data_IF_232802717667
#
_entry.id   IF_232802717667
#
_cell.length_a   1.000
_cell.length_b   1.000
_cell.length_c   1.000
_cell.angle_alpha   90.00
_cell.angle_beta   90.00
_cell.angle_gamma   90.00
#
_symmetry.space_group_name_H-M   'P 1'
#
loop_
_entity.id
_entity.type
_entity.pdbx_description
1 polymer ?
#
# COMPACT_ATOMS: atom_id res chain seq x y z
N UNK A 1 -24.68 -46.79 -37.52
CA UNK A 1 -25.58 -47.12 -37.42
C UNK A 1 -25.57 -48.17 -38.39
N UNK A 2 -25.65 -49.72 -38.34
CA UNK A 2 -25.54 -50.47 -39.48
C UNK A 2 -26.85 -51.06 -39.07
N UNK A 3 -27.89 -51.28 -40.19
CA UNK A 3 -29.09 -51.62 -40.03
C UNK A 3 -28.98 -53.15 -40.96
N UNK A 4 -28.99 -54.21 -40.07
CA UNK A 4 -28.80 -56.06 -40.43
C UNK A 4 -30.03 -56.48 -41.03
N UNK A 5 -30.65 -56.41 -41.98
CA UNK A 5 -32.32 -57.32 -41.69
C UNK A 5 -31.99 -58.56 -41.92
N UNK A 6 -32.77 -58.91 -40.88
CA UNK A 6 -32.59 -60.47 -40.20
C UNK A 6 -32.94 -61.52 -41.13
N UNK A 7 -32.94 -61.61 -42.72
CA UNK A 7 -33.60 -62.46 -43.86
C UNK A 7 -31.68 -62.94 -44.42
N UNK A 8 -30.72 -62.20 -44.09
CA UNK A 8 -29.41 -62.38 -44.82
C UNK A 8 -28.91 -63.34 -43.74
N UNK A 9 -28.18 -64.61 -44.60
CA UNK A 9 -27.54 -65.57 -43.77
C UNK A 9 -25.84 -65.06 -43.82
N UNK A 10 -25.28 -63.94 -44.44
CA UNK A 10 -24.23 -63.20 -44.78
C UNK A 10 -24.37 -62.17 -45.26
N UNK A 11 -24.13 -61.06 -44.05
CA UNK A 11 -24.33 -59.57 -44.61
C UNK A 11 -22.62 -59.05 -44.78
N UNK A 12 -22.47 -58.80 -46.08
CA UNK A 12 -20.90 -58.15 -46.22
C UNK A 12 -20.85 -56.66 -46.32
N UNK A 13 -20.50 -56.08 -44.63
CA UNK A 13 -20.24 -55.07 -44.17
C UNK A 13 -19.64 -54.07 -44.55
N UNK A 14 -18.55 -54.49 -46.06
CA UNK A 14 -17.56 -53.54 -47.11
C UNK A 14 -16.43 -53.16 -46.01
N UNK A 15 -15.91 -52.19 -46.41
CA UNK A 15 -14.80 -51.69 -45.76
C UNK A 15 -15.07 -50.60 -44.99
N UNK A 16 -14.67 -51.06 -43.26
CA UNK A 16 -14.82 -50.06 -42.14
C UNK A 16 -14.02 -49.33 -41.85
N UNK A 17 -14.09 -48.16 -42.08
CA UNK A 17 -12.52 -47.01 -42.22
C UNK A 17 -12.71 -46.66 -40.64
N UNK A 18 -11.96 -47.02 -40.10
CA UNK A 18 -12.04 -46.36 -38.65
C UNK A 18 -11.31 -44.86 -38.89
N UNK A 19 -11.78 -43.61 -38.74
CA UNK A 19 -11.15 -42.57 -38.58
C UNK A 19 -10.56 -42.43 -36.81
N UNK A 20 -9.72 -42.40 -36.36
CA UNK A 20 -9.26 -42.14 -34.79
C UNK A 20 -9.49 -40.36 -34.55
N UNK A 21 -10.79 -40.63 -33.64
CA UNK A 21 -10.67 -39.57 -33.07
C UNK A 21 -9.82 -38.92 -31.74
N UNK A 22 -8.92 -38.00 -32.14
CA UNK A 22 -8.20 -37.72 -30.92
C UNK A 22 -8.82 -36.44 -30.43
N UNK A 23 -9.69 -37.21 -29.17
CA UNK A 23 -10.10 -36.22 -28.22
C UNK A 23 -8.91 -35.77 -27.43
N UNK A 24 -8.49 -34.51 -27.70
CA UNK A 24 -7.44 -34.22 -26.88
C UNK A 24 -7.96 -33.79 -25.52
N UNK A 25 -7.51 -34.62 -24.42
CA UNK A 25 -7.92 -33.79 -23.15
C UNK A 25 -7.49 -32.60 -22.83
N UNK A 26 -8.36 -31.93 -22.57
CA UNK A 26 -8.17 -30.41 -21.78
C UNK A 26 -7.05 -30.93 -20.94
N UNK A 27 -6.27 -30.16 -20.80
CA UNK A 27 -4.97 -30.43 -20.26
C UNK A 27 -5.43 -29.74 -18.71
N UNK A 28 -5.32 -30.13 -17.74
CA UNK A 28 -6.13 -29.97 -16.23
C UNK A 28 -4.93 -28.92 -15.81
N UNK A 29 -5.07 -27.94 -15.86
CA UNK A 29 -4.13 -26.74 -15.17
C UNK A 29 -4.07 -27.00 -13.98
N UNK A 30 -3.52 -27.95 -12.67
CA UNK A 30 -3.91 -28.11 -11.64
C UNK A 30 -2.98 -26.78 -10.95
N UNK A 31 -3.74 -25.41 -10.92
CA UNK A 31 -3.37 -24.31 -9.93
C UNK A 31 -3.18 -24.28 -8.80
N UNK A 32 -2.18 -24.91 -7.92
CA UNK A 32 -1.91 -25.12 -6.59
C UNK A 32 -2.47 -23.71 -6.06
N UNK A 33 -3.81 -23.38 -5.17
CA UNK A 33 -3.88 -22.03 -4.62
C UNK A 33 -2.53 -21.90 -3.34
N UNK A 34 -1.85 -20.72 -3.46
CA UNK A 34 -0.92 -20.21 -2.43
C UNK A 34 -1.44 -20.01 -1.04
N UNK A 35 -0.75 -20.70 0.15
CA UNK A 35 -1.69 -20.38 1.08
C UNK A 35 -2.18 -18.51 1.69
N UNK A 36 -3.32 -17.89 2.22
CA UNK A 36 -2.27 -16.25 2.50
C UNK A 36 -1.24 -16.42 3.57
N UNK A 37 -1.10 -17.04 4.28
CA UNK A 37 -0.13 -16.86 4.93
C UNK A 37 0.68 -17.75 4.99
N UNK A 38 2.30 -17.94 5.09
CA UNK A 38 3.69 -19.26 4.42
C UNK A 38 4.71 -18.53 5.23
N UNK A 39 4.72 -19.42 6.17
CA UNK A 39 6.07 -19.50 7.05
C UNK A 39 7.31 -20.10 6.17
N UNK A 40 8.17 -18.93 5.92
CA UNK A 40 9.55 -19.31 5.62
C UNK A 40 10.47 -19.39 6.96
N UNK A 41 11.80 -19.93 6.46
CA UNK A 41 12.51 -20.25 7.87
C UNK A 41 12.87 -18.29 8.29
N UNK A 42 13.05 -17.53 7.18
CA UNK A 42 13.95 -16.14 7.50
C UNK A 42 12.86 -14.92 7.79
N UNK A 43 11.45 -15.52 7.14
CA UNK A 43 10.42 -14.28 7.10
C UNK A 43 8.99 -15.17 7.01
N UNK A 44 7.78 -14.17 7.23
CA UNK A 44 6.68 -14.70 7.26
C UNK A 44 6.04 -13.98 5.34
N UNK A 45 5.13 -14.63 4.82
CA UNK A 45 4.92 -13.98 3.64
C UNK A 45 3.30 -14.02 3.56
N UNK A 46 2.45 -12.94 2.96
CA UNK A 46 1.68 -12.97 3.14
C UNK A 46 0.90 -12.61 1.32
N UNK A 47 0.30 -13.61 1.53
CA UNK A 47 0.29 -13.60 -0.09
C UNK A 47 -1.21 -13.02 -0.65
N UNK A 48 -1.24 -11.74 -1.02
CA UNK A 48 -2.36 -10.54 -1.06
C UNK A 48 -4.19 -11.28 -1.49
N UNK A 49 -3.15 -12.34 -3.10
CA UNK A 49 -4.27 -12.67 -4.26
C UNK A 49 -4.97 -13.90 -3.39
N UNK A 50 -4.20 -14.28 -2.39
CA UNK A 50 -4.95 -15.78 -1.68
C UNK A 50 -6.12 -15.46 -0.93
N UNK A 51 -6.15 -14.27 -0.84
CA UNK A 51 -7.42 -13.80 0.15
C UNK A 51 -8.43 -12.98 -0.66
N UNK A 52 -9.90 -13.38 -1.07
CA UNK A 52 -10.85 -12.37 -1.19
C UNK A 52 -11.13 -11.08 -0.40
N UNK A 53 -10.87 -11.78 0.81
CA UNK A 53 -11.71 -10.17 1.34
C UNK A 53 -10.46 -9.21 1.06
N UNK A 54 -9.30 -9.27 0.68
CA UNK A 54 -8.31 -8.12 0.34
C UNK A 54 -9.16 -7.26 -1.21
N UNK A 55 -9.88 -8.27 -1.39
CA UNK A 55 -10.49 -6.93 -3.10
C UNK A 55 -11.21 -5.38 -2.81
N UNK A 56 -10.21 -4.84 -3.39
CA UNK A 56 -10.94 -3.30 -2.59
C UNK A 56 -10.41 -3.02 -1.41
N UNK A 57 -9.33 -3.39 -0.73
CA UNK A 57 -8.55 -3.08 0.26
C UNK A 57 -7.52 -2.08 -0.10
N UNK A 58 -6.61 -1.38 0.83
CA UNK A 58 -5.42 -0.41 0.66
C UNK A 58 -4.49 -1.39 0.86
N UNK A 59 -3.53 -1.04 0.94
CA UNK A 59 -2.08 -1.81 0.98
C UNK A 59 -2.04 -1.85 2.56
N UNK A 60 -2.35 -0.44 3.50
CA UNK A 60 -2.44 -0.35 5.10
C UNK A 60 -2.86 -1.10 5.31
N UNK A 61 -4.42 -1.43 5.02
CA UNK A 61 -5.41 -2.18 5.51
C UNK A 61 -4.88 -3.71 5.38
N UNK A 62 -4.37 -4.50 4.50
CA UNK A 62 -3.64 -5.69 4.24
C UNK A 62 -2.26 -5.87 5.42
N UNK A 63 -2.01 -4.77 5.37
CA UNK A 63 -0.85 -4.88 6.80
C UNK A 63 -1.43 -4.81 8.23
N UNK A 64 -2.39 -4.02 8.42
CA UNK A 64 -3.10 -4.04 9.58
C UNK A 64 -4.03 -5.38 9.72
N UNK A 65 -4.17 -6.10 9.05
CA UNK A 65 -5.03 -7.66 8.02
C UNK A 65 -3.39 -8.82 8.71
N UNK A 66 -2.25 -8.34 8.70
CA UNK A 66 -1.24 -9.64 8.68
C UNK A 66 -0.75 -9.73 9.62
N UNK A 67 -0.31 -10.59 10.20
CA UNK A 67 0.16 -10.75 11.03
C UNK A 67 1.77 -10.71 12.13
N UNK A 68 1.25 -9.92 13.45
CA UNK A 68 2.30 -9.36 14.27
C UNK A 68 2.57 -7.95 13.99
N UNK A 69 1.53 -7.59 12.62
CA UNK A 69 1.77 -5.43 12.61
C UNK A 69 0.35 -5.19 13.34
N UNK A 70 0.97 -4.10 13.85
CA UNK A 70 0.11 -2.80 13.92
C UNK A 70 -0.08 -1.50 13.65
N UNK A 71 -0.85 -0.99 13.21
CA UNK A 71 -0.73 0.57 13.01
C UNK A 71 -1.53 1.67 13.96
N UNK A 72 -0.75 2.34 14.74
CA UNK A 72 -1.54 3.12 15.44
C UNK A 72 -2.19 3.78 14.63
N UNK A 73 -2.92 5.10 15.52
CA UNK A 73 -4.11 6.55 14.80
C UNK A 73 -3.22 7.26 14.25
N UNK A 74 -1.87 7.49 14.53
CA UNK A 74 -0.74 8.13 13.89
C UNK A 74 -0.34 7.67 12.63
N UNK A 75 -0.70 6.58 12.40
CA UNK A 75 0.01 5.95 10.96
C UNK A 75 1.49 5.10 11.13
N UNK A 76 1.81 5.04 12.54
CA UNK A 76 3.00 3.94 13.17
C UNK A 76 2.97 3.01 12.47
N UNK A 77 3.73 2.41 11.96
CA UNK A 77 3.63 0.42 11.85
C UNK A 77 5.03 -0.01 12.82
N UNK A 78 4.20 -0.62 14.07
CA UNK A 78 4.88 -1.50 15.04
C UNK A 78 4.80 -3.05 14.31
N UNK A 79 5.98 -3.65 14.60
CA UNK A 79 5.78 -4.99 14.48
C UNK A 79 5.85 -6.04 15.87
N UNK A 80 4.99 -7.08 16.02
CA UNK A 80 5.34 -7.62 17.45
C UNK A 80 5.35 -6.55 18.57
N UNK A 81 4.78 -5.52 18.88
CA UNK A 81 4.76 -4.55 19.39
C UNK A 81 5.70 -3.56 19.51
N UNK A 82 6.70 -3.69 18.83
CA UNK A 82 8.02 -2.92 18.48
C UNK A 82 8.15 -2.11 17.66
N UNK A 83 8.19 -0.44 17.81
CA UNK A 83 8.42 0.14 16.91
C UNK A 83 9.59 0.49 16.04
N UNK A 84 9.89 1.08 15.42
CA UNK A 84 11.23 1.31 13.96
C UNK A 84 11.18 0.70 13.44
N UNK A 85 10.03 -0.03 12.76
CA UNK A 85 9.75 -0.93 11.91
C UNK A 85 10.19 -0.28 10.20
N UNK A 86 10.94 -1.17 9.60
CA UNK A 86 11.48 -0.29 8.08
C UNK A 86 10.67 -0.68 7.36
N UNK A 87 10.35 -0.37 6.30
CA UNK A 87 9.14 -0.59 5.26
C UNK A 87 9.92 -0.20 3.69
N UNK A 88 9.93 -1.40 3.17
CA UNK A 88 10.81 -1.26 1.94
C UNK A 88 9.38 -2.09 1.03
N UNK A 89 9.79 -0.78 -0.22
CA UNK A 89 8.80 -1.70 -1.49
C UNK A 89 9.94 -2.35 -2.74
N UNK A 90 9.20 -3.33 -3.11
CA UNK A 90 10.26 -4.16 -3.79
C UNK A 90 11.56 -4.36 -3.97
N UNK A 91 11.73 -4.48 -2.48
CA UNK A 91 13.37 -4.13 -2.01
C UNK A 91 14.27 -3.29 -1.85
N UNK A 92 13.49 -2.29 -1.54
CA UNK A 92 14.01 -0.50 -1.64
C UNK A 92 13.22 0.06 -0.14
N UNK A 93 14.06 0.66 0.79
CA UNK A 93 13.47 1.51 1.99
C UNK A 93 12.68 2.61 1.52
N UNK A 94 11.56 2.21 1.55
CA UNK A 94 10.37 3.56 1.37
C UNK A 94 10.83 5.01 1.87
N UNK A 95 11.88 4.94 2.57
CA UNK A 95 12.48 6.54 3.40
C UNK A 95 11.30 7.53 4.15
N UNK A 96 10.26 6.64 4.34
CA UNK A 96 9.26 7.52 4.80
C UNK A 96 8.63 6.85 6.11
N UNK A 97 8.09 7.88 6.77
CA UNK A 97 7.66 7.08 8.53
C UNK A 97 6.19 7.55 8.73
N UNK A 98 5.79 6.99 9.61
CA UNK A 98 4.62 7.52 10.67
C UNK A 98 3.43 7.67 9.47
N UNK A 99 2.62 9.14 9.40
CA UNK A 99 2.03 9.34 8.59
C UNK A 99 2.11 9.10 7.22
N UNK A 100 3.38 9.54 6.80
CA UNK A 100 3.74 10.20 5.25
C UNK A 100 3.62 8.43 4.95
N UNK A 101 4.00 7.28 5.69
CA UNK A 101 4.26 6.12 5.25
C UNK A 101 2.50 5.43 4.94
N UNK A 102 1.88 5.94 6.33
CA UNK A 102 0.47 5.28 6.21
C UNK A 102 -0.21 5.71 4.97
N UNK A 103 -0.33 7.24 4.87
CA UNK A 103 -0.66 7.65 3.40
C UNK A 103 -0.04 6.94 2.03
N UNK A 104 1.02 6.56 2.30
CA UNK A 104 1.50 6.53 0.72
C UNK A 104 0.65 4.74 0.58
N UNK A 105 0.67 4.48 1.69
CA UNK A 105 0.43 2.59 1.25
C UNK A 105 -1.10 2.83 1.94
N UNK A 106 -2.27 3.80 2.12
CA UNK A 106 -3.40 4.31 2.01
C UNK A 106 -4.54 3.71 0.37
N UNK A 107 -3.03 4.87 -0.15
CA UNK A 107 -3.07 5.13 -1.97
C UNK A 107 -2.65 4.17 -2.90
N UNK A 108 -2.09 2.94 -2.26
CA UNK A 108 -1.48 1.80 -3.20
C UNK A 108 -2.77 0.73 -2.56
N UNK A 109 -3.33 0.53 -3.92
CA UNK A 109 -4.41 -0.75 -3.86
C UNK A 109 -3.72 -2.13 -3.94
N UNK A 110 -4.46 -2.81 -2.46
CA UNK A 110 -4.36 -4.36 -2.48
C UNK A 110 -4.04 -5.15 -4.29
N UNK A 111 -4.80 -4.55 -4.77
CA UNK A 111 -4.91 -5.12 -6.30
C UNK A 111 -3.15 -5.08 -6.85
N UNK A 112 -2.57 -4.08 -6.71
CA UNK A 112 -0.88 -3.84 -7.04
C UNK A 112 -0.26 -4.71 -6.40
N UNK A 113 -0.32 -5.17 -5.67
CA UNK A 113 0.34 -5.98 -4.14
C UNK A 113 0.70 -7.77 -4.83
N UNK A 114 1.72 -8.61 -4.61
CA UNK A 114 2.00 -9.72 -4.61
C UNK A 114 1.88 -10.54 -3.22
N UNK A 115 2.57 -10.06 -2.62
CA UNK A 115 2.67 -10.55 -1.16
C UNK A 115 3.40 -9.43 -0.39
N UNK A 116 3.50 -9.32 0.64
CA UNK A 116 4.09 -9.12 1.81
C UNK A 116 4.87 -9.43 2.76
N UNK A 117 6.34 -9.47 2.77
CA UNK A 117 6.78 -10.20 3.66
C UNK A 117 7.26 -9.31 4.44
N UNK A 118 7.15 -9.89 5.91
CA UNK A 118 7.47 -10.19 7.04
C UNK A 118 9.05 -10.92 7.96
N UNK A 119 9.56 -9.69 8.01
CA UNK A 119 11.06 -10.00 8.70
C UNK A 119 11.76 -9.58 9.68
N UNK A 120 11.50 -10.32 11.23
CA UNK A 120 11.93 -10.08 12.47
C UNK A 120 13.12 -10.12 12.48
N UNK A 121 14.42 -10.85 11.50
CA UNK A 121 15.68 -10.81 11.86
C UNK A 121 16.31 -10.55 10.16
N UNK A 122 15.93 -9.66 9.60
CA UNK A 122 16.34 -9.62 8.37
C UNK A 122 17.71 -9.81 7.86
N UNK A 123 17.66 -10.61 6.62
CA UNK A 123 19.23 -10.64 6.57
C UNK A 123 19.65 -9.12 6.03
N UNK A 124 21.22 -9.31 6.12
CA UNK A 124 21.98 -8.03 5.71
C UNK A 124 21.83 -7.45 4.25
N UNK A 125 21.30 -7.95 3.55
CA UNK A 125 20.64 -6.93 2.53
C UNK A 125 19.79 -6.15 2.86
N UNK A 126 19.18 -6.36 3.62
CA UNK A 126 18.12 -4.92 4.70
C UNK A 126 18.96 -4.50 5.29
N UNK A 127 19.71 -3.11 4.89
CA UNK A 127 20.63 -2.57 5.78
C UNK A 127 19.37 -2.32 7.20
N UNK A 128 20.12 -2.71 8.02
CA UNK A 128 19.33 -2.71 9.40
C UNK A 128 19.62 -1.73 10.18
N UNK A 129 19.12 -1.01 9.62
CA UNK A 129 19.21 0.54 10.40
C UNK A 129 17.30 0.50 11.31
N UNK A 130 16.62 -1.07 11.31
CA UNK A 130 15.51 -0.74 12.26
C UNK A 130 15.71 -1.81 13.29
N UNK A 131 15.66 -1.56 14.20
CA UNK A 131 16.21 -2.41 15.69
C UNK A 131 14.36 -3.23 15.34
N UNK A 132 13.54 -3.44 15.07
CA UNK A 132 12.33 -4.14 15.11
C UNK A 132 11.99 -4.90 14.05
N UNK A 133 13.07 -5.06 12.66
CA UNK A 133 12.43 -5.90 11.55
C UNK A 133 12.44 -5.22 10.74
N UNK A 134 12.16 -5.64 9.31
CA UNK A 134 11.70 -5.34 7.89
C UNK A 134 10.11 -6.00 7.15
N UNK A 135 9.60 -5.12 7.09
CA UNK A 135 8.32 -5.33 5.84
C UNK A 135 8.75 -5.18 4.37
N UNK A 136 8.63 -5.86 4.21
CA UNK A 136 9.11 -5.89 2.30
C UNK A 136 7.77 -6.48 1.42
N UNK A 137 7.22 -4.74 1.20
CA UNK A 137 5.74 -4.81 0.21
C UNK A 137 6.00 -5.14 -1.56
N UNK A 138 5.86 -6.60 -1.93
CA UNK A 138 6.23 -6.79 -2.90
C UNK A 138 4.89 -6.32 -3.90
N UNK A 139 5.27 -5.37 -5.06
CA UNK A 139 4.26 -5.22 -5.99
C UNK A 139 4.01 -6.23 -6.93
N UNK A 140 2.69 -6.32 -7.60
CA UNK A 140 3.12 -7.53 -8.76
C UNK A 140 3.27 -7.10 -10.14
N UNK A 141 4.50 -8.04 -10.40
CA UNK A 141 4.96 -7.73 -11.78
C UNK A 141 4.47 -8.15 -12.99
N UNK A 142 3.80 -7.10 -13.32
CA UNK A 142 3.11 -7.89 -14.72
C UNK A 142 4.23 -8.20 -16.01
N UNK A 143 3.86 -9.86 -16.20
CA UNK A 143 4.51 -10.62 -17.21
C UNK A 143 4.22 -10.46 -18.49
N UNK A 144 3.01 -10.13 -18.69
CA UNK A 144 2.14 -10.06 -20.21
C UNK A 144 2.98 -9.02 -20.60
N UNK A 145 3.21 -9.27 -22.06
CA UNK A 145 2.82 -8.90 -23.06
C UNK A 145 2.62 -7.97 -23.49
N UNK A 146 2.32 -6.41 -23.62
CA UNK A 146 1.12 -5.74 -24.27
C UNK A 146 1.19 -4.42 -23.40
N UNK A 147 0.24 -3.39 -23.47
CA UNK A 147 0.31 -2.19 -22.23
C UNK A 147 -1.11 -3.09 -21.57
N UNK A 148 -0.70 -2.18 -19.60
CA UNK A 148 -2.01 -2.66 -18.90
C UNK A 148 -1.94 -1.47 -18.35
N UNK A 149 -3.12 -1.09 -17.76
CA UNK A 149 -2.79 0.33 -16.64
C UNK A 149 -4.35 0.17 -15.77
N UNK A 150 -4.27 0.71 -14.86
CA UNK A 150 -5.38 0.97 -13.85
C UNK A 150 -5.62 2.58 -13.50
N UNK A 151 -6.90 2.88 -13.51
CA UNK A 151 -7.31 4.45 -12.97
C UNK A 151 -8.24 4.38 -11.74
N UNK A 152 -7.16 4.72 -10.70
CA UNK A 152 -8.59 4.64 -9.49
C UNK A 152 -8.94 6.03 -8.86
N UNK A 153 -9.94 6.11 -8.97
CA UNK A 153 -10.65 7.40 -8.30
C UNK A 153 -11.52 7.29 -7.04
N UNK A 154 -11.54 8.26 -6.27
CA UNK A 154 -12.18 8.12 -4.68
C UNK A 154 -12.45 9.37 -4.58
N UNK A 155 -14.04 9.75 -4.42
CA UNK A 155 -14.39 10.96 -3.44
C UNK A 155 -14.71 10.90 -2.34
N UNK A 156 -14.67 11.02 -1.32
CA UNK A 156 -15.23 11.14 0.08
C UNK A 156 -15.85 12.76 0.34
N UNK A 157 -17.16 12.99 1.11
CA UNK A 157 -18.10 14.12 1.34
C UNK A 157 -17.74 13.68 2.83
N UNK A 158 -17.24 14.67 3.79
CA UNK A 158 -17.78 14.88 5.22
C UNK A 158 -17.81 16.62 4.94
N UNK A 159 -17.12 17.49 5.92
CA UNK A 159 -17.33 18.58 6.45
C UNK A 159 -16.51 19.36 5.16
N UNK A 160 -15.62 18.34 4.64
CA UNK A 160 -14.67 19.27 3.57
C UNK A 160 -14.52 17.94 2.43
N UNK A 161 -14.73 17.76 1.51
CA UNK A 161 -14.03 17.40 0.20
C UNK A 161 -13.13 16.70 0.04
N UNK A 162 -12.89 15.20 -0.04
CA UNK A 162 -11.43 14.85 -0.22
C UNK A 162 -11.39 13.42 -1.27
N UNK A 163 -10.05 13.48 -2.09
CA UNK A 163 -10.22 13.56 -3.74
C UNK A 163 -8.92 12.32 -3.03
N UNK A 164 -8.78 11.12 -3.69
CA UNK A 164 -8.08 10.40 -3.80
C UNK A 164 -7.96 9.50 -5.23
N UNK A 165 -6.99 9.35 -5.80
CA UNK A 165 -6.42 9.52 -7.19
C UNK A 165 -5.03 9.02 -7.68
N UNK A 166 -5.25 7.33 -8.23
CA UNK A 166 -4.11 7.02 -8.82
C UNK A 166 -4.63 6.69 -10.19
N UNK A 167 -3.33 6.73 -11.15
CA UNK A 167 -2.82 6.02 -12.10
C UNK A 167 -1.57 5.23 -11.81
N UNK A 168 -2.21 3.80 -12.90
CA UNK A 168 -0.54 2.86 -12.92
C UNK A 168 -0.92 2.52 -14.29
N UNK A 169 0.55 2.71 -15.07
CA UNK A 169 0.48 2.14 -16.28
C UNK A 169 1.83 1.24 -16.32
N UNK A 170 1.57 -0.11 -17.40
CA UNK A 170 2.74 -0.85 -17.44
C UNK A 170 2.65 -1.38 -19.45
N UNK A 171 3.74 -0.98 -19.77
CA UNK A 171 4.07 -1.53 -21.74
C UNK A 171 5.09 -2.66 -21.43
N UNK A 172 5.06 -3.43 -21.68
CA UNK A 172 5.78 -4.53 -22.04
C UNK A 172 6.06 -5.01 -23.15
N UNK A 173 6.88 -4.74 -23.98
CA UNK A 173 7.91 -5.36 -25.36
C UNK A 173 8.86 -5.99 -25.30
N UNK A 174 9.00 -7.21 -26.14
CA UNK A 174 10.68 -8.00 -26.03
C UNK A 174 11.73 -7.88 -24.15
N UNK A 175 12.68 -7.37 -24.90
CA UNK A 175 13.17 -6.83 -23.81
C UNK A 175 13.28 -5.90 -22.72
N UNK A 176 12.32 -4.92 -23.18
CA UNK A 176 11.73 -3.35 -22.56
C UNK A 176 10.90 -3.78 -21.84
N UNK A 177 10.56 -3.18 -20.62
CA UNK A 177 9.27 -3.07 -19.57
C UNK A 177 9.29 -1.57 -18.99
N UNK A 178 8.47 -0.58 -19.76
CA UNK A 178 8.47 0.67 -19.31
C UNK A 178 7.07 0.49 -17.80
N UNK A 179 7.27 1.22 -16.68
CA UNK A 179 6.59 1.17 -15.92
C UNK A 179 5.95 2.78 -15.20
N UNK A 180 4.81 3.05 -15.01
CA UNK A 180 4.71 4.44 -14.36
C UNK A 180 3.59 4.19 -13.14
N UNK A 181 3.56 4.95 -12.23
CA UNK A 181 2.27 5.48 -11.47
C UNK A 181 2.23 6.88 -11.42
N UNK A 182 1.49 7.38 -10.62
CA UNK A 182 1.09 8.37 -10.33
C UNK A 182 0.23 8.82 -9.56
N UNK A 183 -0.06 9.20 -8.34
CA UNK A 183 -1.17 9.77 -7.32
C UNK A 183 -1.54 11.12 -7.03
N UNK A 184 -2.38 11.11 -6.31
CA UNK A 184 -3.05 12.30 -6.08
C UNK A 184 -3.62 12.51 -4.74
N UNK A 185 -3.34 13.13 -3.76
CA UNK A 185 -4.98 13.21 -2.67
C UNK A 185 -4.97 14.41 -2.05
N UNK A 186 -5.80 14.40 -1.95
CA UNK A 186 -6.31 15.93 -0.90
C UNK A 186 -6.81 15.82 0.17
N UNK A 187 -7.00 16.04 1.60
CA UNK A 187 -7.52 16.31 2.72
C UNK A 187 -7.40 16.92 2.94
N UNK A 188 -8.61 17.42 3.83
CA UNK A 188 -9.47 18.87 4.22
C UNK A 188 -9.82 18.33 5.56
N UNK A 189 -9.27 18.24 6.84
CA UNK A 189 -9.88 18.30 8.09
C UNK A 189 -10.57 19.34 8.51
N UNK A 190 -11.33 19.32 9.65
CA UNK A 190 -11.74 20.54 10.73
C UNK A 190 -11.65 19.63 11.48
N UNK A 191 -11.57 20.77 12.86
CA UNK A 191 -11.58 19.98 14.16
C UNK A 191 -11.77 21.03 15.34
N UNK A 192 -12.99 20.91 15.92
CA UNK A 192 -13.05 22.19 17.27
C UNK A 192 -12.91 21.06 18.24
N UNK A 193 -11.85 21.97 19.34
CA UNK A 193 -11.67 21.35 20.70
C UNK A 193 -12.22 22.11 21.70
N UNK A 194 -12.91 21.31 22.57
CA UNK A 194 -13.21 22.16 23.56
C UNK A 194 -12.59 21.75 24.81
N UNK A 195 -12.13 23.12 25.76
CA UNK A 195 -11.72 22.69 26.77
C UNK A 195 -11.55 23.92 27.99
N UNK A 196 -12.33 23.33 29.24
CA UNK A 196 -12.73 23.74 30.46
C UNK A 196 -11.33 23.68 31.52
N UNK A 197 -11.06 24.40 31.88
CA UNK A 197 -9.84 24.13 32.81
C UNK A 197 -9.87 24.76 34.71
N UNK A 198 -10.09 24.81 35.31
CA UNK A 198 -10.50 25.10 36.26
C UNK A 198 -9.33 25.26 37.47
N UNK A 199 -8.41 26.66 37.23
CA UNK A 199 -7.14 26.90 38.20
C UNK A 199 -8.05 26.98 39.36
N UNK A 200 -7.31 26.33 40.25
CA UNK A 200 -7.64 26.27 42.08
C UNK A 200 -6.62 26.83 42.99
N UNK A 201 -6.28 27.29 43.73
CA UNK A 201 -5.93 27.69 44.97
C UNK A 201 -4.95 26.30 45.48
N UNK A 202 -3.59 26.76 45.37
CA UNK A 202 -2.78 25.76 46.21
C UNK A 202 -3.18 24.94 47.75
N UNK A 203 -3.54 26.00 48.25
CA UNK A 203 -3.86 26.35 49.59
C UNK A 203 -5.12 25.54 50.16
N UNK A 204 -6.48 26.19 49.49
CA UNK A 204 -7.39 26.18 49.76
C UNK A 204 -8.39 24.83 48.65
N UNK A 205 -7.69 24.98 47.87
CA UNK A 205 -8.03 24.16 46.88
C UNK A 205 -9.71 24.45 46.06
N UNK A 206 -9.70 25.77 46.59
CA UNK A 206 -11.15 26.60 45.98
C UNK A 206 -10.78 27.16 44.27
N UNK A 207 -11.90 27.38 43.28
CA UNK A 207 -11.46 27.86 42.31
C UNK A 207 -11.34 29.04 42.23
N UNK A 208 -10.09 29.38 41.70
CA UNK A 208 -9.61 31.05 41.41
C UNK A 208 -9.82 31.29 40.08
N UNK A 209 -10.11 30.66 38.87
CA UNK A 209 -10.62 30.98 37.57
C UNK A 209 -10.29 29.64 36.98
N UNK A 210 -11.77 30.23 35.95
CA UNK A 210 -12.20 29.21 34.91
C UNK A 210 -11.80 29.49 33.76
N UNK A 211 -10.95 28.50 32.98
CA UNK A 211 -10.74 28.89 31.52
C UNK A 211 -11.41 28.00 30.82
N UNK A 212 -12.86 28.67 29.63
CA UNK A 212 -13.24 28.37 28.80
C UNK A 212 -12.77 28.50 27.25
N UNK A 213 -12.09 27.22 27.07
CA UNK A 213 -11.29 27.53 25.49
C UNK A 213 -11.88 26.93 24.31
N UNK A 214 -12.38 27.66 23.26
CA UNK A 214 -12.60 26.68 21.86
C UNK A 214 -11.85 26.90 21.07
N UNK A 215 -10.87 26.02 20.27
CA UNK A 215 -9.81 26.13 19.22
C UNK A 215 -10.70 25.78 18.25
N UNK A 216 -10.70 26.45 17.16
CA UNK A 216 -10.76 25.92 15.64
C UNK A 216 -9.72 25.48 14.50
N UNK A 217 -9.51 24.21 14.43
CA UNK A 217 -8.47 23.85 13.80
C UNK A 217 -8.92 23.79 12.39
N UNK A 218 -8.49 23.75 11.17
CA UNK A 218 -8.17 23.24 9.76
C UNK A 218 -6.76 22.74 9.81
N UNK A 219 -7.09 21.63 8.43
CA UNK A 219 -5.69 21.04 8.07
C UNK A 219 -6.31 20.64 7.03
N UNK A 220 -6.12 21.60 6.24
CA UNK A 220 -5.79 21.47 4.31
C UNK A 220 -4.27 20.39 4.03
N UNK A 221 -3.89 19.36 3.23
CA UNK A 221 -3.05 18.67 2.86
C UNK A 221 -3.35 17.97 1.22
N UNK A 222 -2.04 18.52 0.16
CA UNK A 222 -2.54 17.67 -0.41
C UNK A 222 -0.78 17.13 -0.71
N UNK A 223 -1.52 15.72 -1.28
CA UNK A 223 -0.07 14.99 -1.78
C UNK A 223 0.10 14.19 -3.59
N UNK A 224 1.49 14.58 -3.95
CA UNK A 224 2.16 14.12 -5.53
C UNK A 224 2.51 13.59 -5.68
N UNK A 225 2.51 11.74 -5.72
CA UNK A 225 3.42 11.29 -6.19
C UNK A 225 3.62 10.82 -7.42
N UNK A 226 4.79 10.40 -7.83
CA UNK A 226 5.20 10.13 -9.15
C UNK A 226 6.33 8.79 -9.44
N UNK A 227 6.39 8.29 -9.77
CA UNK A 227 7.33 7.24 -10.12
C UNK A 227 7.03 6.57 -11.55
N UNK A 228 8.57 6.80 -12.27
CA UNK A 228 8.54 5.91 -13.76
C UNK A 228 9.89 5.16 -13.95
N UNK A 229 9.62 3.89 -14.38
CA UNK A 229 10.80 3.26 -14.40
C UNK A 229 10.39 2.41 -15.95
N UNK A 230 12.22 1.98 -16.19
CA UNK A 230 12.33 1.48 -17.27
C UNK A 230 13.23 0.34 -16.95
N UNK A 231 13.04 -1.16 -17.11
CA UNK A 231 13.31 -2.59 -17.05
C UNK A 231 13.96 -3.45 -18.54
N UNK A 232 15.43 -3.60 -18.76
CA UNK A 232 16.03 -3.77 -19.89
C UNK A 232 16.55 -5.54 -19.73
N UNK A 233 15.96 -6.35 -20.59
CA UNK A 233 16.12 -7.31 -19.68
C UNK A 233 17.26 -7.89 -21.03
N UNK A 234 18.80 -7.33 -20.81
CA UNK A 234 20.10 -7.48 -20.97
C UNK A 234 20.00 -9.33 -22.36
N UNK A 235 19.87 -10.09 -21.01
CA UNK A 235 20.02 -11.50 -21.27
C UNK A 235 18.62 -12.06 -20.72
N UNK A 236 18.17 -13.53 -20.95
CA UNK A 236 17.45 -14.36 -20.03
C UNK A 236 17.58 -14.06 -19.02
N UNK A 237 19.06 -13.68 -18.12
CA UNK A 237 18.91 -14.18 -16.81
C UNK A 237 19.53 -12.38 -16.46
N UNK A 238 19.45 -11.51 -17.31
CA UNK A 238 19.91 -10.21 -16.40
C UNK A 238 19.42 -9.08 -16.90
N UNK A 239 18.68 -8.42 -16.14
CA UNK A 239 18.06 -7.55 -16.18
C UNK A 239 18.46 -5.83 -15.65
N UNK A 240 18.60 -4.98 -16.48
CA UNK A 240 19.10 -3.34 -16.04
C UNK A 240 17.84 -2.45 -16.04
N UNK A 241 18.03 -2.10 -14.55
CA UNK A 241 16.12 -1.44 -14.39
C UNK A 241 16.84 0.41 -13.38
N UNK A 242 16.22 0.82 -14.41
CA UNK A 242 16.04 2.83 -13.79
C UNK A 242 14.89 3.09 -13.52
N UNK A 243 14.97 3.63 -12.32
CA UNK A 243 13.99 4.07 -11.57
C UNK A 243 13.85 5.76 -11.25
N UNK A 244 13.09 6.57 -12.07
CA UNK A 244 12.70 7.77 -10.50
C UNK A 244 11.61 8.02 -10.08
N UNK A 245 11.40 8.24 -8.67
CA UNK A 245 10.26 8.68 -8.26
C UNK A 245 10.67 9.74 -7.22
N UNK A 246 8.87 10.76 -6.67
CA UNK A 246 9.22 11.37 -6.42
C UNK A 246 7.80 11.59 -5.80
N UNK A 247 7.95 12.63 -4.51
CA UNK A 247 6.06 13.07 -4.16
C UNK A 247 6.68 14.25 -3.86
N UNK A 248 5.61 15.09 -3.45
CA UNK A 248 5.08 16.87 -3.16
C UNK A 248 4.52 16.31 -2.08
N UNK A 249 4.09 17.09 -1.14
CA UNK A 249 3.04 17.08 0.04
C UNK A 249 3.53 18.45 1.11
N UNK A 250 2.29 19.51 0.06
CA UNK A 250 2.06 20.60 0.41
C UNK A 250 1.21 20.56 1.95
N UNK A 251 0.79 21.14 3.26
CA UNK A 251 0.13 21.36 3.93
C UNK A 251 -0.31 22.54 4.68
N UNK A 252 -1.37 23.15 4.67
CA UNK A 252 -1.76 23.81 5.79
C UNK A 252 -2.39 23.74 6.59
N UNK A 253 -1.77 24.36 8.05
CA UNK A 253 -2.42 24.26 9.05
C UNK A 253 -3.02 26.04 9.77
N UNK A 254 -3.77 25.75 9.97
CA UNK A 254 -4.76 27.41 10.40
C UNK A 254 -5.26 26.52 11.95
N UNK A 255 -5.53 27.64 12.80
CA UNK A 255 -5.79 27.22 14.78
C UNK A 255 -6.41 28.66 14.86
N UNK A 256 -7.89 28.63 15.08
CA UNK A 256 -8.04 30.34 15.93
C UNK A 256 -8.87 29.86 16.91
N UNK A 257 -7.98 29.92 18.15
CA UNK A 257 -8.49 29.81 19.50
C UNK A 257 -9.00 30.98 20.06
N UNK A 258 -10.19 30.84 20.77
CA UNK A 258 -11.00 32.03 21.98
C UNK A 258 -10.57 31.15 23.45
N UNK A 259 -10.35 32.05 24.32
CA UNK A 259 -10.18 31.70 25.64
C UNK A 259 -10.73 32.45 26.70
N UNK A 260 -12.53 32.06 27.08
CA UNK A 260 -13.03 33.15 27.94
C UNK A 260 -12.37 32.96 29.72
N UNK A 261 -12.00 33.60 30.23
CA UNK A 261 -11.91 33.76 31.73
C UNK A 261 -12.73 34.33 32.50
N UNK A 262 -13.37 33.30 33.45
CA UNK A 262 -14.15 33.64 34.55
C UNK A 262 -13.54 33.55 35.75
N UNK A 263 -14.10 34.52 36.38
CA UNK A 263 -14.14 34.48 38.05
C UNK A 263 -14.37 33.38 39.06
N UNK A 264 -14.37 33.04 40.06
CA UNK A 264 -14.95 31.94 40.84
C UNK A 264 -16.91 31.96 40.91
N UNK A 265 -17.55 33.05 40.34
CA UNK A 265 -19.17 33.38 40.08
C UNK A 265 -19.39 33.35 39.03
N UNK A 266 -18.37 32.93 38.09
CA UNK A 266 -18.65 32.87 36.18
C UNK A 266 -18.84 34.19 35.78
N UNK A 267 -18.13 35.26 36.42
CA UNK A 267 -18.45 36.45 35.87
C UNK A 267 -17.09 36.18 34.56
N UNK A 268 -17.21 37.03 33.42
CA UNK A 268 -16.21 37.23 32.43
C UNK A 268 -15.30 38.12 33.26
N UNK A 269 -14.12 37.92 33.30
CA UNK A 269 -13.11 39.15 33.86
C UNK A 269 -12.15 39.18 32.64
N UNK A 270 -12.07 38.27 31.67
CA UNK A 270 -10.91 38.82 30.58
C UNK A 270 -11.10 37.51 29.51
N UNK A 271 -10.91 37.96 28.17
CA UNK A 271 -11.19 37.01 26.80
C UNK A 271 -9.38 36.92 26.44
N UNK A 272 -8.94 36.16 25.62
CA UNK A 272 -7.71 35.90 24.67
C UNK A 272 -8.15 35.44 23.23
N UNK A 273 -7.55 35.58 22.85
CA UNK A 273 -7.83 35.23 21.00
C UNK A 273 -6.25 35.04 20.64
N UNK A 274 -6.11 34.06 20.26
CA UNK A 274 -4.94 33.10 19.55
C UNK A 274 -5.20 32.78 17.96
N UNK A 275 -4.12 33.23 16.81
CA UNK A 275 -4.43 32.65 15.82
C UNK A 275 -2.95 31.85 15.34
N UNK A 276 -3.08 31.44 14.81
CA UNK A 276 -1.48 30.22 14.22
C UNK A 276 -1.92 29.96 12.96
N UNK A 277 -1.04 30.27 11.99
CA UNK A 277 -0.99 29.97 10.37
C UNK A 277 0.14 29.04 10.49
N UNK A 278 0.27 28.41 9.57
CA UNK A 278 1.59 27.13 9.50
C UNK A 278 1.45 26.81 8.01
N UNK A 279 2.48 26.96 7.33
CA UNK A 279 2.93 26.27 5.77
C UNK A 279 4.08 25.09 5.92
N UNK A 280 3.63 24.00 5.37
CA UNK A 280 4.50 23.06 5.42
C UNK A 280 4.58 22.18 4.05
N UNK A 281 5.85 22.33 3.59
CA UNK A 281 6.04 21.36 2.31
C UNK A 281 7.06 20.38 2.12
N UNK A 282 6.85 19.19 1.90
CA UNK A 282 7.37 18.35 1.85
C UNK A 282 8.14 17.70 0.88
N UNK A 283 9.40 18.21 0.20
CA UNK A 283 9.59 17.03 -1.70
C UNK A 283 10.59 16.30 -1.12
N UNK A 284 10.10 15.44 -2.03
CA UNK A 284 11.75 14.24 -2.61
C UNK A 284 11.72 13.63 -3.74
N UNK A 285 12.89 13.67 -4.50
CA UNK A 285 13.04 13.25 -5.64
C UNK A 285 14.15 12.17 -5.23
N UNK A 286 14.23 11.07 -5.88
CA UNK A 286 15.28 9.63 -6.25
C UNK A 286 15.45 9.17 -7.11
N UNK A 287 16.29 8.63 -7.69
CA UNK A 287 16.76 8.05 -8.93
C UNK A 287 17.42 6.70 -8.09
N UNK A 288 17.37 5.73 -9.08
CA UNK A 288 17.62 4.34 -8.69
C UNK A 288 18.01 3.67 -10.17
N UNK A 289 19.83 3.23 -9.85
CA UNK A 289 19.98 2.41 -10.90
C UNK A 289 20.27 0.95 -10.61
N UNK A 290 19.87 0.04 -11.16
CA UNK A 290 20.03 -1.40 -10.88
C UNK A 290 20.06 -2.94 -11.66
N UNK A 291 20.86 -2.94 -11.21
CA UNK A 291 21.72 -4.94 -12.05
C UNK A 291 21.27 -5.98 -11.50
N UNK A 292 20.59 -6.77 -11.64
CA UNK A 292 20.27 -7.98 -11.32
C UNK A 292 20.81 -9.05 -12.35
N UNK A 293 21.17 -10.15 -12.49
CA UNK A 293 22.03 -11.41 -12.78
C UNK A 293 21.59 -12.51 -11.85
N UNK A 294 20.70 -13.47 -12.73
CA UNK A 294 20.30 -14.90 -11.83
C UNK A 294 21.25 -15.71 -12.45
N UNK A 295 22.55 -16.67 -11.27
CA UNK A 295 22.85 -17.29 -11.32
C UNK A 295 22.88 -18.87 -12.14
N UNK A 296 21.47 -19.06 -11.35
CA UNK A 296 21.12 -20.65 -11.96
C UNK A 296 19.73 -20.83 -11.17
N UNK A 297 19.07 -22.13 -11.66
CA UNK A 297 17.92 -22.11 -11.94
C UNK A 297 17.16 -22.50 -10.14
N UNK A 298 18.09 -22.95 -9.49
CA UNK A 298 17.93 -22.49 -7.72
C UNK A 298 17.36 -21.24 -7.23
N UNK A 299 17.75 -20.72 -8.24
CA UNK A 299 17.09 -18.68 -7.88
C UNK A 299 18.27 -18.12 -7.35
N UNK A 300 19.47 -18.42 -6.96
CA UNK A 300 20.55 -17.20 -6.98
C UNK A 300 20.99 -16.43 -7.46
N UNK A 301 21.05 -15.26 -7.23
CA UNK A 301 20.97 -13.93 -7.88
C UNK A 301 21.78 -13.21 -6.81
N UNK A 302 22.63 -12.21 -8.05
CA UNK A 302 23.14 -10.69 -7.54
C UNK A 302 22.93 -9.90 -8.41
N UNK A 303 22.45 -8.94 -7.31
CA UNK A 303 21.95 -7.70 -7.58
C UNK A 303 22.96 -6.37 -6.95
N UNK A 304 22.64 -5.74 -7.69
CA UNK A 304 23.95 -4.08 -7.79
C UNK A 304 23.03 -2.70 -7.85
#
# INVERSE_FOLDING_TARGET
MIDIQPTARIADAGILQLIPVNKSLKEVIVTSKKPFIERKIDRTVVNVDASITNAGNSALEVLEKSPGISVDKDGNISLKGKSGVVVFIDGRPSYLSGPDLANMLKNMTAAQLDQIEIMTNPPAKYDAAGNSGVINIKTKKNKLFGSSGSINTGYTQGRYARFNEGLSFNYRNGKINFFSNASFNHHHKGENLYIVRNFRESTTKNIKSIFDQVSNMENERQYYEGKIGLDYSVSKRSTLGFVVSGYENPSTWNSNTRTLIYDPNHLLNSQTTASSHSKMNWKNLSSNLNFRITLDSAGQEITA
#
